data_IF_942413765397
#
_entry.id   IF_942413765397
#
_cell.length_a   1.000
_cell.length_b   1.000
_cell.length_c   1.000
_cell.angle_alpha   90.00
_cell.angle_beta   90.00
_cell.angle_gamma   90.00
#
_symmetry.space_group_name_H-M   'P 1'
#
loop_
_entity.id
_entity.type
_entity.pdbx_description
1 polymer ?
#
# COMPACT_ATOMS: atom_id res chain seq x y z
N UNK A 1 11.78 -53.89 21.81
CA UNK A 1 11.26 -53.30 20.42
C UNK A 1 10.61 -51.28 20.64
N UNK A 2 11.80 -50.67 20.70
CA UNK A 2 11.46 -49.73 21.01
C UNK A 2 11.61 -48.72 19.66
N UNK A 3 10.50 -47.86 19.27
CA UNK A 3 11.03 -46.58 18.08
C UNK A 3 10.90 -45.34 18.62
N UNK A 4 12.32 -45.04 18.71
CA UNK A 4 13.30 -43.86 19.05
C UNK A 4 12.43 -42.71 17.66
N UNK A 5 11.25 -41.58 17.97
CA UNK A 5 10.98 -40.55 17.43
C UNK A 5 11.78 -39.45 17.52
N UNK A 6 12.38 -39.46 16.36
CA UNK A 6 13.34 -38.24 16.28
C UNK A 6 12.52 -36.69 15.94
N UNK A 7 12.47 -35.83 17.08
CA UNK A 7 12.06 -34.95 16.68
C UNK A 7 12.83 -33.65 16.63
N UNK A 8 12.88 -33.69 14.85
CA UNK A 8 13.60 -32.71 14.19
C UNK A 8 12.89 -31.30 14.47
N UNK A 9 13.97 -30.71 15.09
CA UNK A 9 13.80 -29.08 15.81
C UNK A 9 14.26 -28.26 14.38
N UNK A 10 13.00 -28.10 13.95
CA UNK A 10 13.82 -26.92 12.56
C UNK A 10 13.99 -25.78 13.39
N UNK A 11 15.30 -25.10 13.18
CA UNK A 11 16.12 -23.81 13.35
C UNK A 11 14.67 -22.66 12.58
N UNK A 12 14.93 -21.90 12.95
CA UNK A 12 14.02 -20.74 12.22
C UNK A 12 15.49 -19.90 11.84
N UNK A 13 15.22 -19.66 10.58
CA UNK A 13 16.61 -19.00 9.72
C UNK A 13 16.08 -17.78 10.08
N UNK A 14 16.81 -16.94 10.96
CA UNK A 14 17.15 -15.23 10.38
C UNK A 14 17.55 -14.79 9.56
N UNK A 15 16.21 -14.27 8.70
CA UNK A 15 15.89 -13.37 7.41
C UNK A 15 17.19 -12.61 7.75
N UNK A 16 18.57 -12.53 7.59
CA UNK A 16 19.18 -10.92 7.81
C UNK A 16 18.71 -9.50 6.51
N UNK A 17 18.84 -9.01 7.37
CA UNK A 17 18.41 -7.53 6.16
C UNK A 17 19.73 -7.23 5.14
N UNK A 18 19.41 -7.53 4.08
CA UNK A 18 20.14 -7.19 3.02
C UNK A 18 19.14 -6.21 2.26
N UNK A 19 19.98 -4.90 3.28
CA UNK A 19 20.12 -3.24 3.26
C UNK A 19 21.21 -3.29 1.83
N UNK A 20 20.87 -2.87 0.66
CA UNK A 20 21.60 -2.35 -0.02
C UNK A 20 21.96 -2.40 -1.75
N UNK A 21 21.01 -2.72 -2.48
CA UNK A 21 20.94 -2.73 -4.05
C UNK A 21 19.47 -2.46 -4.41
N UNK A 22 18.33 -2.21 -3.89
CA UNK A 22 17.31 -2.18 -4.34
C UNK A 22 17.04 -0.43 -4.41
N UNK A 23 17.89 0.46 -4.06
CA UNK A 23 17.63 2.18 -4.10
C UNK A 23 17.99 2.42 -5.70
N UNK A 24 18.72 1.68 -6.45
CA UNK A 24 19.48 2.38 -8.01
C UNK A 24 18.56 1.41 -8.99
N UNK A 25 17.93 -0.16 -9.02
CA UNK A 25 16.67 -0.45 -9.50
C UNK A 25 15.36 0.10 -10.22
N UNK A 26 14.79 0.83 -9.13
CA UNK A 26 13.54 1.51 -9.12
C UNK A 26 13.33 3.29 -9.58
N UNK A 27 14.29 3.80 -10.00
CA UNK A 27 14.22 4.86 -10.00
C UNK A 27 13.56 5.10 -11.82
N UNK A 28 14.08 4.39 -12.84
CA UNK A 28 14.22 4.08 -14.13
C UNK A 28 13.23 3.49 -14.58
N UNK A 29 11.95 2.70 -13.48
CA UNK A 29 10.80 1.92 -14.18
C UNK A 29 9.48 2.65 -13.45
N UNK A 30 9.45 3.94 -13.00
CA UNK A 30 8.63 4.43 -12.03
C UNK A 30 7.68 5.08 -13.01
N UNK A 31 6.27 4.78 -13.05
CA UNK A 31 5.34 5.43 -14.24
C UNK A 31 5.48 7.57 -13.90
N UNK A 32 5.80 8.03 -14.74
CA UNK A 32 5.02 9.20 -15.08
C UNK A 32 4.34 9.82 -13.97
N UNK A 33 3.41 9.24 -13.81
CA UNK A 33 2.09 9.69 -12.57
C UNK A 33 1.90 9.06 -11.68
N UNK A 34 3.20 8.84 -10.95
CA UNK A 34 3.88 7.94 -9.77
C UNK A 34 4.11 8.59 -8.66
N UNK A 35 3.02 10.18 -8.54
CA UNK A 35 2.99 11.15 -7.33
C UNK A 35 1.92 11.16 -6.40
N UNK A 36 1.93 11.33 -5.35
CA UNK A 36 2.80 11.32 -4.70
C UNK A 36 3.70 10.00 -4.35
N UNK A 37 5.21 9.79 -4.33
CA UNK A 37 5.46 8.97 -4.34
C UNK A 37 6.06 9.03 -2.65
N UNK A 38 5.48 7.66 -1.93
CA UNK A 38 6.42 7.12 -0.32
C UNK A 38 7.53 7.30 -0.37
N UNK A 39 8.45 8.06 0.53
CA UNK A 39 9.70 7.85 1.12
C UNK A 39 9.90 6.11 1.70
N UNK A 40 10.84 5.99 1.48
CA UNK A 40 11.40 4.21 2.11
C UNK A 40 11.07 3.96 3.28
N UNK A 41 11.08 5.35 4.24
CA UNK A 41 10.58 5.00 5.28
C UNK A 41 9.07 4.95 5.57
N UNK A 42 8.20 5.68 4.82
CA UNK A 42 6.99 5.75 4.63
C UNK A 42 6.11 4.97 3.90
N UNK A 43 6.86 4.17 2.82
CA UNK A 43 6.82 2.92 2.39
C UNK A 43 6.68 1.61 3.03
N UNK A 44 7.68 1.73 3.79
CA UNK A 44 8.35 0.35 4.75
C UNK A 44 6.92 0.48 5.66
N UNK A 45 6.56 1.61 6.75
CA UNK A 45 5.61 1.88 7.32
C UNK A 45 3.87 1.50 6.75
N UNK A 46 3.47 1.86 5.70
CA UNK A 46 2.46 2.00 4.53
C UNK A 46 2.02 0.29 4.25
N UNK A 47 3.23 -0.55 4.51
CA UNK A 47 3.69 -1.90 4.01
C UNK A 47 3.47 -2.72 4.87
N UNK A 48 3.72 -2.30 5.95
CA UNK A 48 3.51 -3.20 7.25
C UNK A 48 2.09 -2.66 7.94
N UNK A 49 1.53 -1.68 7.89
CA UNK A 49 -0.01 -1.47 8.09
C UNK A 49 -1.21 -2.17 7.17
N UNK A 50 -0.79 -2.29 5.74
CA UNK A 50 -1.58 -3.26 4.79
C UNK A 50 -0.97 -4.56 5.41
N UNK A 51 0.16 -5.04 5.73
CA UNK A 51 0.21 -6.47 6.20
C UNK A 51 -0.95 -6.69 7.56
N UNK A 52 -1.02 -5.53 8.21
CA UNK A 52 -1.48 -5.75 9.48
C UNK A 52 -3.71 -5.89 9.11
N UNK A 53 -3.77 -4.92 8.06
CA UNK A 53 -5.05 -4.61 7.55
C UNK A 53 -5.61 -5.90 7.31
N UNK A 54 -4.74 -6.47 6.55
CA UNK A 54 -4.87 -7.81 5.33
C UNK A 54 -5.24 -8.74 6.51
N UNK A 55 -5.17 -9.15 8.08
CA UNK A 55 -5.33 -10.12 8.88
C UNK A 55 -6.62 -10.19 9.13
N UNK A 56 -6.82 -8.61 9.14
CA UNK A 56 -8.31 -8.79 9.37
C UNK A 56 -9.13 -8.09 8.63
N UNK A 57 -8.83 -8.60 7.38
CA UNK A 57 -9.45 -8.20 6.27
C UNK A 57 -10.63 -7.28 5.96
N UNK A 58 -9.40 -5.88 6.35
CA UNK A 58 -10.22 -4.57 6.10
C UNK A 58 -8.86 -3.91 4.94
N UNK A 59 -8.85 -4.78 3.38
CA UNK A 59 -7.95 -4.38 2.88
C UNK A 59 -9.09 -4.82 1.33
N UNK A 60 -9.33 -3.93 0.78
CA UNK A 60 -9.79 -4.02 -1.09
C UNK A 60 -8.92 -4.02 -2.14
N UNK A 61 -8.28 -5.22 -2.47
CA UNK A 61 -7.47 -5.73 -2.86
C UNK A 61 -8.14 -5.39 -5.20
N UNK A 62 -7.07 -4.55 -5.84
CA UNK A 62 -7.36 -4.65 -7.31
C UNK A 62 -7.90 -3.65 -7.35
N UNK A 63 -7.68 -3.03 -9.05
CA UNK A 63 -8.60 -2.55 -9.20
C UNK A 63 -10.34 -2.04 -8.89
N UNK A 64 -10.64 -3.42 -9.40
CA UNK A 64 -12.15 -3.76 -9.17
C UNK A 64 -12.66 -3.17 -8.37
N UNK A 65 -12.06 -3.85 -7.06
CA UNK A 65 -12.41 -3.62 -5.65
C UNK A 65 -12.22 -2.14 -5.34
N UNK A 66 -11.51 -1.36 -5.55
CA UNK A 66 -10.68 -0.23 -5.25
C UNK A 66 -12.11 0.49 -5.79
N UNK A 67 -11.90 0.83 -7.24
CA UNK A 67 -13.09 1.47 -7.49
C UNK A 67 -14.22 1.31 -7.31
N UNK A 68 -15.40 -0.02 -7.47
CA UNK A 68 -16.21 -0.03 -6.64
C UNK A 68 -16.32 0.57 -4.71
N UNK A 69 -14.91 0.11 -4.36
CA UNK A 69 -15.52 0.86 -2.82
C UNK A 69 -15.62 2.64 -2.99
N UNK A 70 -14.72 3.53 -3.70
CA UNK A 70 -14.65 4.19 -3.89
C UNK A 70 -15.90 4.90 -4.51
N UNK A 71 -17.01 4.40 -5.26
CA UNK A 71 -17.91 4.75 -5.85
C UNK A 71 -19.71 4.19 -5.02
N UNK A 72 -18.90 3.46 -3.90
CA UNK A 72 -19.45 3.49 -2.59
C UNK A 72 -19.39 4.60 -1.58
N UNK A 73 -18.39 5.45 -1.60
CA UNK A 73 -18.26 6.07 -0.82
C UNK A 73 -17.45 5.87 0.51
N UNK A 74 -16.91 4.74 0.27
CA UNK A 74 -16.17 3.74 1.11
C UNK A 74 -14.73 4.95 1.41
N UNK A 75 -14.51 5.51 3.01
CA UNK A 75 -13.16 6.22 3.19
C UNK A 75 -11.98 5.05 3.73
N UNK A 76 -10.71 5.50 3.31
CA UNK A 76 -9.85 4.81 3.31
C UNK A 76 -8.63 5.48 2.90
N UNK A 77 -7.39 4.72 2.99
CA UNK A 77 -5.85 4.91 2.53
C UNK A 77 -6.17 4.02 0.90
N UNK A 78 -5.71 4.74 0.03
CA UNK A 78 -5.67 3.97 -1.24
C UNK A 78 -3.84 3.65 -1.18
N UNK A 79 -3.55 2.87 -1.55
CA UNK A 79 -2.54 2.51 -2.13
C UNK A 79 -1.64 1.83 -3.43
N UNK A 80 -0.73 2.48 -3.86
CA UNK A 80 -0.99 2.46 -5.75
C UNK A 80 0.61 2.01 -5.85
N UNK A 81 0.45 0.71 -6.75
CA UNK A 81 2.31 0.70 -7.16
C UNK A 81 2.75 1.57 -8.14
N UNK A 82 3.57 2.19 -8.22
CA UNK A 82 4.15 2.93 -9.35
C UNK A 82 5.39 2.59 -10.19
N UNK A 83 5.72 1.28 -10.42
CA UNK A 83 6.26 0.33 -11.20
C UNK A 83 5.10 -0.55 -12.69
N UNK A 84 3.97 -0.03 -12.78
CA UNK A 84 2.61 -0.82 -13.58
C UNK A 84 2.83 -0.14 -14.81
N UNK A 85 3.04 -0.77 -15.94
CA UNK A 85 2.76 -0.85 -17.47
C UNK A 85 1.37 -1.76 -17.76
N UNK A 86 0.76 -1.32 -18.79
CA UNK A 86 0.43 -0.02 -19.09
C UNK A 86 0.24 1.05 -18.49
N UNK A 87 0.24 2.40 -17.98
CA UNK A 87 -0.29 3.11 -17.50
C UNK A 87 -2.08 3.19 -17.07
N UNK A 88 -2.50 3.14 -18.33
CA UNK A 88 -3.63 3.26 -18.07
C UNK A 88 -4.57 2.13 -17.03
N UNK A 89 -4.09 1.35 -16.64
CA UNK A 89 -4.68 0.27 -15.37
C UNK A 89 -5.10 1.14 -14.39
N UNK A 90 -4.11 2.26 -13.89
CA UNK A 90 -4.24 3.07 -12.72
C UNK A 90 -4.28 4.63 -13.07
N UNK A 91 -4.49 4.99 -14.10
CA UNK A 91 -4.42 6.55 -14.60
C UNK A 91 -5.88 7.08 -13.67
N UNK A 92 -6.96 6.37 -13.55
CA UNK A 92 -8.20 7.01 -13.58
C UNK A 92 -8.37 6.64 -11.88
N UNK A 93 -7.41 6.04 -11.05
CA UNK A 93 -7.76 5.72 -9.40
C UNK A 93 -7.08 7.50 -8.97
N UNK A 94 -6.29 8.39 -9.40
CA UNK A 94 -6.28 9.19 -8.39
C UNK A 94 -6.86 10.04 -8.65
N UNK A 95 -7.60 10.38 -9.78
CA UNK A 95 -8.85 11.03 -10.26
C UNK A 95 -9.85 10.93 -9.61
N UNK A 96 -10.29 9.60 -9.59
CA UNK A 96 -11.58 9.17 -8.69
C UNK A 96 -11.18 9.51 -6.93
N UNK A 97 -9.77 8.99 -6.46
CA UNK A 97 -9.63 9.19 -5.29
C UNK A 97 -9.84 11.08 -4.59
N UNK A 98 -9.03 11.48 -5.73
CA UNK A 98 -9.55 13.08 -5.66
C UNK A 98 -11.27 13.54 -5.10
N UNK A 99 -12.12 12.71 -6.36
CA UNK A 99 -13.34 12.98 -6.17
C UNK A 99 -13.82 13.25 -4.85
N UNK A 100 -13.36 11.81 -4.67
CA UNK A 100 -13.84 11.10 -3.19
C UNK A 100 -13.77 12.18 -2.08
N UNK A 101 -12.38 12.89 -2.04
CA UNK A 101 -11.40 13.07 -0.94
C UNK A 101 -10.91 11.99 -0.21
N UNK A 102 -10.39 11.04 -0.71
CA UNK A 102 -10.07 10.01 -0.06
C UNK A 102 -8.35 10.03 -0.76
N UNK A 103 -7.19 10.04 0.48
CA UNK A 103 -5.79 9.94 0.36
C UNK A 103 -5.70 8.96 -0.37
N UNK A 104 -4.20 9.09 -1.01
CA UNK A 104 -3.65 8.19 -2.23
C UNK A 104 -1.89 8.41 -1.85
N UNK A 105 -1.24 7.30 -2.18
CA UNK A 105 0.13 7.24 -1.86
C UNK A 105 0.52 6.09 -2.89
N UNK A 106 1.62 6.29 -3.57
CA UNK A 106 2.55 5.45 -4.45
C UNK A 106 3.46 4.64 -3.59
N UNK A 107 3.67 3.54 -4.16
CA UNK A 107 5.31 2.76 -3.58
C UNK A 107 5.59 2.47 -4.88
N UNK A 108 6.74 2.19 -4.64
CA UNK A 108 8.12 1.71 -5.71
C UNK A 108 7.36 0.51 -6.18
N UNK A 109 7.21 -0.16 -5.41
CA UNK A 109 6.83 -2.19 -6.17
C UNK A 109 5.76 -2.39 -6.43
N UNK A 110 5.14 -3.03 -7.05
CA UNK A 110 3.88 -4.16 -7.38
C UNK A 110 4.10 -5.40 -6.41
N UNK A 111 5.71 -5.58 -6.47
CA UNK A 111 5.69 -7.16 -5.74
C UNK A 111 5.57 -7.06 -4.86
N UNK A 112 6.62 -5.74 -3.95
CA UNK A 112 6.39 -5.63 -2.10
C UNK A 112 4.78 -5.41 -1.78
N UNK A 113 3.84 -4.81 -2.46
CA UNK A 113 2.88 -4.10 -2.46
C UNK A 113 1.72 -5.69 -2.27
N UNK A 114 2.26 -6.54 -3.38
CA UNK A 114 1.47 -7.93 -3.22
C UNK A 114 1.88 -8.77 -2.12
N UNK A 115 3.38 -8.55 -1.78
CA UNK A 115 4.14 -9.55 -0.93
C UNK A 115 3.35 -9.24 0.56
N UNK A 116 3.19 -7.45 0.89
CA UNK A 116 2.68 -7.01 1.93
C UNK A 116 1.07 -7.75 2.17
N UNK A 117 0.11 -8.17 0.75
CA UNK A 117 -0.92 -8.41 0.85
C UNK A 117 -1.39 -10.27 1.66
N UNK A 118 0.01 -10.61 1.79
CA UNK A 118 0.17 -12.24 1.66
C UNK A 118 -0.20 -13.32 0.21
N UNK A 119 0.20 -12.23 -0.58
CA UNK A 119 0.26 -13.02 -2.03
C UNK A 119 1.09 -13.18 -2.62
N UNK A 120 1.67 -13.90 -3.39
CA UNK A 120 2.32 -14.26 -4.34
C UNK A 120 2.71 -13.57 -5.83
N UNK A 121 1.45 -12.97 -5.74
CA UNK A 121 1.26 -11.80 -7.03
C UNK A 121 1.32 -10.84 -6.76
N UNK A 122 2.03 -9.96 -8.03
CA UNK A 122 1.94 -8.33 -7.72
C UNK A 122 0.86 -8.08 -8.14
N UNK A 123 0.49 -6.89 -6.78
CA UNK A 123 -0.80 -6.69 -6.83
C UNK A 123 -0.61 -4.59 -7.64
N UNK A 124 -1.21 -4.36 -8.09
CA UNK A 124 -1.11 -2.98 -8.75
C UNK A 124 -2.00 -1.94 -7.78
N UNK A 125 -2.82 -2.16 -7.13
CA UNK A 125 -3.35 -0.92 -5.78
C UNK A 125 -4.38 -2.16 -4.63
N UNK A 126 -4.33 -0.93 -3.69
CA UNK A 126 -5.23 -1.48 -2.84
C UNK A 126 -5.63 -0.40 -2.48
N UNK A 127 -6.94 -0.90 -0.84
CA UNK A 127 -7.53 0.18 -0.13
C UNK A 127 -7.48 -0.27 0.68
N UNK A 128 -7.31 0.42 2.25
CA UNK A 128 -7.51 0.10 3.46
C UNK A 128 -8.66 0.73 3.81
N UNK A 129 -9.28 0.28 4.56
CA UNK A 129 -10.93 0.60 4.83
C UNK A 129 -10.91 0.34 6.40
N UNK A 130 -11.01 1.36 7.29
CA UNK A 130 -10.75 0.61 8.67
C UNK A 130 -12.53 0.62 9.07
N UNK A 131 -13.24 -0.78 9.90
CA UNK A 131 -13.82 -1.36 9.95
C UNK A 131 -14.59 -1.67 8.72
N UNK A 132 -14.06 -1.90 7.74
CA UNK A 132 -14.76 -3.47 6.78
C UNK A 132 -15.78 -4.04 6.66
N UNK A 133 -17.46 -4.27 6.00
CA UNK A 133 -18.05 -5.04 6.21
C UNK A 133 -17.15 -6.66 7.16
N UNK A 134 -17.79 -6.48 8.12
CA UNK A 134 -18.02 -8.01 8.90
C UNK A 134 -16.95 -7.71 10.25
N UNK A 135 -16.01 -6.66 10.62
CA UNK A 135 -15.51 -5.77 11.12
C UNK A 135 -16.51 -4.98 12.76
N UNK A 136 -16.70 -6.03 13.74
CA UNK A 136 -16.70 -5.14 15.11
C UNK A 136 -15.37 -4.53 15.06
N UNK A 137 -15.98 -2.94 16.03
CA UNK A 137 -14.90 -2.12 15.51
C UNK A 137 -13.76 -2.33 16.33
N UNK A 138 -13.48 -3.06 17.11
CA UNK A 138 -12.47 -3.96 17.83
C UNK A 138 -11.14 -4.41 17.20
N UNK A 139 -11.55 -4.31 15.45
CA UNK A 139 -10.33 -5.28 15.08
C UNK A 139 -9.53 -4.50 14.21
N UNK A 140 -9.57 -3.30 14.22
CA UNK A 140 -9.03 -2.20 14.23
C UNK A 140 -8.21 -1.67 15.14
N UNK A 141 -7.61 -1.63 16.49
CA UNK A 141 -6.79 -1.38 16.96
C UNK A 141 -5.49 -1.49 17.05
N UNK A 142 -4.93 -2.73 16.82
CA UNK A 142 -3.80 -3.17 16.06
C UNK A 142 -3.23 -2.37 15.42
N UNK A 143 -3.57 -1.83 14.18
CA UNK A 143 -2.81 -0.86 13.52
C UNK A 143 -3.20 0.67 13.19
N UNK A 144 -4.28 0.85 14.42
CA UNK A 144 -4.88 2.33 14.20
C UNK A 144 -3.26 3.50 14.10
N UNK A 145 -2.62 3.48 14.79
CA UNK A 145 -2.13 4.12 15.26
C UNK A 145 -0.94 4.69 13.87
N UNK A 146 -0.56 3.66 13.25
CA UNK A 146 0.43 3.61 11.99
C UNK A 146 -0.25 3.83 11.01
N UNK A 147 -2.03 3.51 10.68
CA UNK A 147 -2.80 3.76 9.99
C UNK A 147 -2.84 5.39 9.51
N UNK A 148 -3.25 5.84 11.27
CA UNK A 148 -3.16 7.48 11.20
C UNK A 148 -2.35 8.31 10.89
N UNK A 149 -1.26 7.78 11.24
CA UNK A 149 -0.06 8.57 10.68
C UNK A 149 0.49 8.53 9.11
N UNK A 150 -0.21 7.41 8.60
CA UNK A 150 -0.10 7.13 7.43
C UNK A 150 -0.56 7.96 6.22
N UNK A 151 -2.35 8.15 6.88
CA UNK A 151 -2.92 8.75 6.55
C UNK A 151 -3.03 10.26 6.72
N UNK A 152 -2.64 10.64 7.65
CA UNK A 152 -1.95 12.28 7.42
C UNK A 152 -1.33 12.69 6.86
N UNK A 153 0.15 12.00 6.69
CA UNK A 153 1.10 11.84 5.61
C UNK A 153 0.80 11.95 4.23
N UNK A 154 -0.50 11.24 3.94
CA UNK A 154 -0.62 10.79 2.74
C UNK A 154 -1.29 11.83 1.81
N UNK A 155 -2.52 12.61 3.07
CA UNK A 155 -3.29 13.44 3.18
C UNK A 155 -2.26 15.22 2.52
N UNK A 156 -1.23 15.37 3.50
CA UNK A 156 -0.88 16.57 3.00
C UNK A 156 0.18 16.29 1.98
N UNK A 157 0.64 15.25 1.79
CA UNK A 157 1.60 15.06 0.02
C UNK A 157 0.16 15.61 -0.70
N UNK A 158 -0.80 15.02 -0.64
CA UNK A 158 -1.82 15.22 -1.75
C UNK A 158 -1.76 16.61 -1.67
N UNK A 159 -2.34 17.21 -0.99
CA UNK A 159 -2.69 19.19 -0.67
C UNK A 159 -1.53 19.65 -1.01
N UNK A 160 -0.22 18.93 -0.91
CA UNK A 160 1.01 19.83 -1.68
C UNK A 160 0.81 19.46 -2.94
N UNK A 161 0.66 18.49 -3.62
CA UNK A 161 0.43 18.01 -5.08
C UNK A 161 -0.31 19.23 -5.29
N UNK A 162 -1.70 19.23 -4.90
CA UNK A 162 -3.16 20.07 -5.32
C UNK A 162 -2.62 21.76 -5.53
N UNK A 163 -2.04 22.09 -4.68
CA UNK A 163 -1.25 23.33 -4.65
C UNK A 163 -0.31 23.71 -5.39
N UNK A 164 0.74 22.71 -5.58
CA UNK A 164 2.01 22.65 -7.30
C UNK A 164 1.29 22.65 -8.15
N UNK A 165 0.09 22.25 -8.54
CA UNK A 165 -0.87 22.12 -9.63
C UNK A 165 -1.32 22.98 -9.89
N UNK A 166 -1.83 23.97 -9.04
CA UNK A 166 -2.96 25.04 -9.23
C UNK A 166 -2.01 26.38 -9.37
N UNK A 167 -0.42 26.33 -9.05
CA UNK A 167 0.14 27.65 -8.97
C UNK A 167 1.40 27.22 -10.60
N UNK A 168 0.64 26.31 -11.40
CA UNK A 168 1.59 26.38 -12.67
C UNK A 168 3.28 25.74 -12.52
N UNK A 169 3.44 25.20 -11.44
CA UNK A 169 5.16 25.01 -11.20
C UNK A 169 4.73 23.05 -11.19
N UNK A 170 5.20 22.79 -12.77
CA UNK A 170 5.66 21.49 -13.41
C UNK A 170 6.52 20.82 -12.12
N UNK A 171 6.12 20.00 -11.51
CA UNK A 171 7.52 19.24 -10.85
C UNK A 171 8.09 18.25 -11.62
N UNK A 172 9.08 18.47 -12.37
CA UNK A 172 10.05 17.77 -13.29
C UNK A 172 10.90 16.64 -12.36
#
# INVERSE_FOLDING_TARGET
MGKSSKKERRESAVLEDTDGDSALLGAEQLAPIAHPLADKKLAKKTLKTVKKATKHRHVKRGVKEVVKGLRKGDKGLVVLAGNISPIDVLSHIPVLCEDNQVPYIFVSSKEELGGSCSTKRPTCCLMIVPGGKGASGESHADYKDTYDECFATALDLNKKLVATAAAGTVVA
#
